data_IF_893525718140
#
_entry.id   IF_893525718140
#
_cell.length_a   1.000
_cell.length_b   1.000
_cell.length_c   1.000
_cell.angle_alpha   90.00
_cell.angle_beta   90.00
_cell.angle_gamma   90.00
#
_symmetry.space_group_name_H-M   'P 1'
#
loop_
_entity.id
_entity.type
_entity.pdbx_description
1 polymer ?
#
# COMPACT_ATOMS: atom_id res chain seq x y z
N UNK A 1 -12.98 -21.19 39.69
CA UNK A 1 -12.47 -20.78 38.32
C UNK A 1 -12.34 -19.37 37.40
N UNK A 2 -11.11 -18.39 37.97
CA UNK A 2 -11.20 -17.15 37.95
C UNK A 2 -10.84 -16.84 36.56
N UNK A 3 -11.98 -17.09 35.99
CA UNK A 3 -11.12 -15.82 34.40
C UNK A 3 -11.25 -14.45 34.71
N UNK A 4 -9.85 -14.21 34.36
CA UNK A 4 -9.47 -12.76 34.51
C UNK A 4 -9.43 -12.71 33.25
N UNK A 5 -10.97 -11.89 32.74
CA UNK A 5 -11.10 -11.11 31.54
C UNK A 5 -9.17 -10.22 31.49
N UNK A 6 -8.90 -10.91 30.43
CA UNK A 6 -7.40 -10.16 30.03
C UNK A 6 -8.28 -8.85 29.70
N UNK A 7 -8.23 -7.40 29.86
CA UNK A 7 -8.63 -5.74 29.18
C UNK A 7 -8.26 -6.24 27.72
N UNK A 8 -8.95 -6.32 26.84
CA UNK A 8 -8.72 -5.95 25.85
C UNK A 8 -8.33 -4.78 25.63
N UNK A 9 -6.72 -4.82 25.01
CA UNK A 9 -5.85 -3.79 24.77
C UNK A 9 -6.59 -2.82 23.62
N UNK A 10 -7.31 -1.54 23.95
CA UNK A 10 -7.49 -0.48 22.23
C UNK A 10 -6.36 -0.26 21.81
N UNK A 11 -6.97 -0.99 20.45
CA UNK A 11 -6.20 -0.41 19.32
C UNK A 11 -5.46 0.93 19.33
N UNK A 12 -5.78 1.88 19.75
CA UNK A 12 -4.96 3.12 20.15
C UNK A 12 -3.56 2.82 21.27
N UNK A 13 -4.40 1.84 22.09
CA UNK A 13 -3.47 1.42 23.22
C UNK A 13 -1.89 0.74 22.29
N UNK A 14 -2.41 -0.02 21.49
CA UNK A 14 -1.71 -1.28 20.66
C UNK A 14 -1.12 -0.03 19.69
N UNK A 15 -0.90 0.80 18.91
CA UNK A 15 -0.66 1.50 18.49
C UNK A 15 0.99 2.73 19.37
N UNK A 16 0.20 3.04 20.21
CA UNK A 16 1.44 3.52 21.94
C UNK A 16 2.21 2.56 22.10
N UNK A 17 2.62 1.15 22.03
CA UNK A 17 3.10 0.37 22.14
C UNK A 17 3.84 -0.67 21.13
N UNK A 18 3.55 0.47 20.01
CA UNK A 18 4.65 -0.27 19.01
C UNK A 18 6.58 -0.26 19.19
N UNK A 19 6.85 -1.40 18.33
CA UNK A 19 8.36 -1.34 18.35
C UNK A 19 9.02 0.23 17.26
N UNK A 20 9.70 0.79 17.88
CA UNK A 20 10.23 2.25 17.38
C UNK A 20 11.77 2.88 17.68
N UNK A 21 12.76 1.52 17.97
CA UNK A 21 14.12 1.65 18.49
C UNK A 21 14.69 0.38 18.24
N UNK A 22 16.10 0.30 17.80
CA UNK A 22 16.54 -0.92 17.60
C UNK A 22 17.37 -1.58 18.92
N UNK A 23 16.98 -1.32 20.20
CA UNK A 23 17.49 -1.48 21.73
C UNK A 23 15.97 -2.67 21.64
N UNK A 24 14.66 -2.05 21.35
CA UNK A 24 13.39 -2.86 21.87
C UNK A 24 13.41 -4.29 20.82
N UNK A 25 13.56 -3.76 19.48
CA UNK A 25 13.62 -4.61 18.32
C UNK A 25 14.44 -6.13 18.89
N UNK A 26 15.57 -5.93 18.93
CA UNK A 26 16.85 -6.63 19.63
C UNK A 26 16.01 -7.86 20.55
N UNK A 27 14.93 -7.14 21.51
CA UNK A 27 14.61 -8.08 22.45
C UNK A 27 13.46 -9.49 21.92
N UNK A 28 13.36 -9.35 20.62
CA UNK A 28 12.91 -10.34 19.96
C UNK A 28 13.40 -10.68 18.77
N UNK A 29 14.32 -9.71 18.30
CA UNK A 29 15.31 -10.45 16.93
C UNK A 29 16.58 -9.97 17.29
N UNK A 30 17.30 -11.41 16.55
CA UNK A 30 18.48 -11.02 17.07
C UNK A 30 19.33 -10.24 16.07
N UNK A 31 20.38 -9.75 16.37
CA UNK A 31 21.45 -8.53 15.23
C UNK A 31 22.71 -8.93 15.85
N UNK A 32 23.46 -8.72 14.78
CA UNK A 32 24.72 -8.63 14.83
C UNK A 32 25.37 -7.60 15.35
N UNK A 33 26.24 -7.66 16.70
CA UNK A 33 26.33 -6.23 16.86
C UNK A 33 27.29 -5.07 16.38
N UNK A 34 28.17 -5.64 15.42
CA UNK A 34 28.28 -4.67 14.37
C UNK A 34 27.38 -4.09 13.53
N UNK A 35 26.00 -4.36 13.54
CA UNK A 35 25.04 -3.57 12.73
C UNK A 35 24.34 -2.82 13.49
N UNK A 36 24.15 -3.15 14.61
CA UNK A 36 23.24 -2.50 15.68
C UNK A 36 23.68 -0.69 15.29
N UNK A 37 24.72 -0.52 15.55
CA UNK A 37 25.33 1.26 15.27
C UNK A 37 24.38 1.79 13.41
N UNK A 38 24.89 1.06 12.22
CA UNK A 38 24.04 1.28 11.25
C UNK A 38 22.19 1.17 11.25
N UNK A 39 21.87 0.29 11.77
CA UNK A 39 20.50 0.28 12.09
C UNK A 39 19.79 1.71 12.62
N UNK A 40 20.32 1.84 13.96
CA UNK A 40 20.27 2.99 14.62
C UNK A 40 20.46 4.11 13.81
N UNK A 41 21.81 4.18 12.91
CA UNK A 41 21.78 5.53 11.45
C UNK A 41 20.67 5.36 10.85
N UNK A 42 19.89 4.48 10.11
CA UNK A 42 18.82 4.14 9.37
C UNK A 42 17.33 4.34 10.07
N UNK A 43 17.56 4.24 11.14
CA UNK A 43 16.27 4.40 12.11
C UNK A 43 15.93 5.69 12.56
N UNK A 44 17.13 6.98 12.42
CA UNK A 44 16.80 8.09 12.79
C UNK A 44 16.86 9.00 11.43
N UNK A 45 17.26 8.42 10.48
CA UNK A 45 16.64 9.05 9.40
C UNK A 45 15.35 8.34 8.61
N UNK A 46 15.27 7.57 8.50
CA UNK A 46 13.80 6.69 8.74
C UNK A 46 13.09 5.67 9.56
N UNK A 47 12.24 6.58 10.37
CA UNK A 47 11.87 6.20 11.40
C UNK A 47 11.10 4.38 10.85
N UNK A 48 11.43 4.04 12.50
CA UNK A 48 10.46 2.53 12.49
C UNK A 48 8.94 2.80 13.38
N UNK A 49 8.10 2.47 12.91
CA UNK A 49 6.98 2.42 14.00
C UNK A 49 7.09 0.46 13.46
N UNK A 50 6.54 -0.39 14.25
CA UNK A 50 6.24 -1.61 14.22
C UNK A 50 5.12 -2.12 15.49
N UNK A 51 3.65 -2.66 15.07
CA UNK A 51 2.73 -2.91 15.99
C UNK A 51 3.13 -4.17 16.19
N UNK A 52 3.06 -4.75 17.68
CA UNK A 52 3.31 -5.98 18.29
C UNK A 52 2.77 -7.09 17.49
N UNK A 53 1.53 -7.00 16.95
CA UNK A 53 0.83 -8.20 16.46
C UNK A 53 1.58 -8.51 14.93
N UNK A 54 1.97 -7.15 14.21
CA UNK A 54 2.81 -7.42 12.55
C UNK A 54 4.19 -8.19 13.13
N UNK A 55 4.86 -7.48 14.27
CA UNK A 55 6.22 -8.30 14.57
C UNK A 55 5.94 -9.40 14.97
N UNK A 56 4.91 -10.34 16.12
CA UNK A 56 4.66 -11.53 16.18
C UNK A 56 4.40 -12.45 15.13
N UNK A 57 4.18 -11.82 13.63
CA UNK A 57 4.02 -12.80 12.44
C UNK A 57 5.88 -12.90 11.82
N UNK A 58 6.90 -12.42 12.42
CA UNK A 58 7.67 -12.78 11.66
C UNK A 58 8.36 -14.35 12.63
N UNK A 59 9.53 -15.11 11.79
CA UNK A 59 10.48 -16.24 12.41
C UNK A 59 11.52 -15.43 12.80
N UNK A 60 11.75 -15.27 14.42
CA UNK A 60 13.04 -14.66 14.46
C UNK A 60 14.21 -15.35 13.87
N UNK A 61 14.21 -17.10 13.88
CA UNK A 61 15.15 -17.47 13.46
C UNK A 61 15.30 -17.41 12.41
N UNK A 62 14.55 -17.20 11.25
CA UNK A 62 14.70 -17.23 9.49
C UNK A 62 15.51 -15.20 9.24
N UNK A 63 16.30 -15.50 8.88
CA UNK A 63 17.16 -14.33 8.28
C UNK A 63 16.39 -13.47 7.03
N UNK A 64 15.06 -14.84 6.05
CA UNK A 64 14.93 -14.63 4.70
C UNK A 64 13.33 -14.25 5.11
N UNK A 65 12.59 -13.95 6.26
CA UNK A 65 11.20 -14.36 6.63
C UNK A 65 10.55 -13.25 5.78
N UNK A 66 9.99 -13.41 4.97
CA UNK A 66 9.12 -11.88 4.39
C UNK A 66 8.60 -10.77 5.12
N UNK A 67 7.96 -10.80 6.27
CA UNK A 67 7.40 -10.05 7.56
C UNK A 67 8.12 -9.49 7.45
N UNK A 68 9.95 -10.11 7.96
CA UNK A 68 11.09 -9.38 8.54
C UNK A 68 11.08 -8.57 7.46
N UNK A 69 11.53 -8.87 6.25
CA UNK A 69 11.75 -7.78 5.13
C UNK A 69 10.99 -6.80 5.09
N UNK A 70 9.78 -7.01 4.45
CA UNK A 70 8.87 -5.40 4.56
C UNK A 70 8.91 -4.69 5.69
N UNK A 71 9.24 -4.85 7.11
CA UNK A 71 8.98 -4.41 8.50
C UNK A 71 9.94 -3.66 8.87
N UNK A 72 11.49 -5.17 9.11
CA UNK A 72 12.48 -4.67 9.90
C UNK A 72 13.93 -3.65 9.12
N UNK A 73 14.38 -2.85 9.42
CA UNK A 73 15.39 -1.85 8.79
C UNK A 73 16.69 -2.67 8.36
N UNK A 74 17.40 -2.71 7.11
CA UNK A 74 17.79 -3.30 6.30
C UNK A 74 19.20 -2.22 6.45
N UNK A 75 20.87 -2.67 6.01
CA UNK A 75 21.66 -2.71 5.76
C UNK A 75 21.91 -1.82 3.87
N UNK A 76 20.95 -2.21 3.43
CA UNK A 76 20.19 -2.29 2.25
C UNK A 76 19.82 -0.90 2.14
N UNK A 77 19.50 -0.32 3.48
CA UNK A 77 18.79 0.92 2.82
C UNK A 77 19.88 2.23 3.13
N UNK A 78 20.94 2.16 3.46
CA UNK A 78 22.29 2.55 3.10
C UNK A 78 22.86 3.08 1.73
N UNK A 79 22.59 2.37 0.98
CA UNK A 79 22.12 2.90 -0.80
C UNK A 79 21.22 3.82 -1.22
N UNK A 80 21.88 4.69 -1.91
CA UNK A 80 21.08 6.13 -2.17
C UNK A 80 20.53 5.81 -3.41
N UNK A 81 20.80 4.78 -3.97
CA UNK A 81 20.23 4.70 -5.36
C UNK A 81 18.41 4.85 -6.04
N UNK A 82 18.16 6.09 -6.55
CA UNK A 82 16.95 5.66 -6.85
C UNK A 82 16.51 7.48 -6.86
N UNK A 83 15.32 7.26 -6.55
CA UNK A 83 14.35 9.09 -6.57
C UNK A 83 13.77 9.23 -5.68
N UNK A 84 13.21 10.15 -5.41
CA UNK A 84 12.70 10.08 -4.26
C UNK A 84 11.01 10.54 -4.85
N UNK A 85 11.01 11.02 -5.91
CA UNK A 85 9.27 11.10 -6.62
C UNK A 85 9.86 10.45 -8.18
N UNK A 86 9.22 9.31 -7.96
CA UNK A 86 9.33 8.15 -9.37
C UNK A 86 7.87 8.73 -9.36
N UNK A 87 6.98 9.33 -9.46
CA UNK A 87 5.54 9.19 -10.23
C UNK A 87 5.09 10.71 -10.16
N UNK A 88 6.17 11.79 -10.15
CA UNK A 88 5.39 13.08 -10.49
C UNK A 88 4.92 13.74 -9.53
N UNK A 89 4.52 13.17 -8.28
CA UNK A 89 3.82 13.90 -7.24
C UNK A 89 3.82 15.28 -7.53
N UNK A 90 5.05 15.93 -6.99
CA UNK A 90 5.27 17.52 -6.79
C UNK A 90 4.26 17.90 -8.13
N UNK A 91 4.73 17.74 -9.45
CA UNK A 91 3.89 18.03 -10.58
C UNK A 91 2.39 17.92 -10.66
N UNK A 92 1.63 16.66 -9.89
CA UNK A 92 0.32 16.44 -9.87
C UNK A 92 0.04 16.94 -8.36
N UNK A 93 0.25 17.48 -7.95
CA UNK A 93 -0.14 18.20 -6.70
C UNK A 93 -0.67 19.91 -7.37
N UNK A 94 -2.53 20.07 -7.13
CA UNK A 94 -3.15 21.01 -7.25
C UNK A 94 -3.22 22.19 -6.23
N UNK A 95 -3.34 21.83 -4.85
CA UNK A 95 -3.31 22.18 -3.70
C UNK A 95 -2.89 21.56 -2.71
N UNK A 96 -2.15 21.88 -1.37
CA UNK A 96 -2.24 20.98 -0.36
C UNK A 96 -2.72 20.38 -0.07
N UNK A 97 -2.17 18.77 -0.03
CA UNK A 97 -2.80 17.64 -0.05
C UNK A 97 -3.76 16.97 -0.86
N UNK A 98 -3.87 17.43 -2.01
CA UNK A 98 -4.72 17.28 -3.13
C UNK A 98 -3.66 16.63 -4.52
N UNK A 99 -3.33 15.76 -5.32
CA UNK A 99 -3.41 15.72 -5.96
C UNK A 99 -3.94 14.67 -7.25
N UNK A 100 -3.78 15.52 -8.96
CA UNK A 100 -4.83 15.16 -9.37
C UNK A 100 -4.23 14.75 -10.63
N UNK A 101 -4.09 13.46 -11.06
CA UNK A 101 -3.07 12.82 -12.35
C UNK A 101 -3.75 12.44 -13.67
N UNK A 102 -4.68 12.16 -13.16
CA UNK A 102 -5.44 11.22 -14.22
C UNK A 102 -6.98 12.19 -13.96
N UNK A 103 -7.56 12.27 -15.03
CA UNK A 103 -8.75 13.04 -15.42
C UNK A 103 -10.03 12.95 -14.78
N UNK A 104 -10.27 11.32 -14.39
CA UNK A 104 -11.56 11.06 -13.88
C UNK A 104 -11.26 10.65 -11.83
N UNK A 105 -9.42 10.78 -11.88
CA UNK A 105 -9.47 10.48 -10.28
C UNK A 105 -8.55 11.39 -9.59
N UNK A 106 -9.22 11.76 -8.53
CA UNK A 106 -7.81 12.76 -7.54
C UNK A 106 -7.65 11.69 -6.61
N UNK A 107 -6.34 12.53 -5.85
CA UNK A 107 -5.76 11.63 -4.89
C UNK A 107 -5.98 12.36 -3.42
N UNK A 108 -5.92 12.39 -2.35
CA UNK A 108 -6.02 13.01 -0.68
C UNK A 108 -4.75 12.86 -0.05
N UNK A 109 -4.21 13.48 -0.12
CA UNK A 109 -3.13 12.86 1.11
C UNK A 109 -3.61 13.64 2.69
N UNK A 110 -4.13 12.34 3.04
CA UNK A 110 -5.38 13.15 4.48
C UNK A 110 -4.30 12.77 5.91
N UNK A 111 -2.92 12.32 5.74
CA UNK A 111 -2.67 11.63 6.85
C UNK A 111 -0.65 11.44 6.76
N UNK A 112 0.22 12.04 7.37
CA UNK A 112 1.90 11.51 6.88
C UNK A 112 1.64 10.00 7.98
N UNK A 113 0.88 9.71 8.97
CA UNK A 113 1.00 8.62 9.96
C UNK A 113 0.70 7.40 9.71
N UNK A 114 1.18 6.17 9.61
CA UNK A 114 1.06 4.81 9.25
C UNK A 114 1.02 4.08 11.06
N UNK A 115 0.33 3.04 10.97
CA UNK A 115 0.54 1.97 11.80
C UNK A 115 1.59 1.50 12.05
N UNK A 116 2.12 0.77 10.96
CA UNK A 116 3.49 0.54 10.30
C UNK A 116 4.25 1.06 9.36
N UNK A 117 5.13 1.38 9.48
CA UNK A 117 6.37 1.64 8.46
C UNK A 117 6.66 0.81 7.72
N UNK A 118 6.44 0.65 6.46
CA UNK A 118 6.73 -0.43 5.39
C UNK A 118 8.12 -0.11 4.76
N UNK A 119 9.15 -0.73 4.83
CA UNK A 119 10.44 -0.68 4.36
C UNK A 119 10.58 -0.41 2.74
N UNK A 120 9.59 -1.18 2.14
CA UNK A 120 9.26 -0.86 0.77
C UNK A 120 8.29 0.38 0.31
N UNK A 121 7.92 1.58 1.37
CA UNK A 121 7.04 2.43 0.98
C UNK A 121 7.67 3.61 0.14
N UNK A 122 6.93 3.25 -0.78
CA UNK A 122 7.25 4.52 -2.20
C UNK A 122 7.04 5.63 -1.30
N UNK A 123 6.31 6.57 -0.36
CA UNK A 123 6.97 7.67 0.57
C UNK A 123 7.20 7.84 1.63
N UNK A 124 8.65 6.79 1.54
CA UNK A 124 9.36 7.11 2.72
C UNK A 124 10.41 8.52 2.79
N UNK A 125 10.12 9.71 2.05
CA UNK A 125 10.24 10.96 2.24
C UNK A 125 9.02 11.60 3.63
N UNK A 126 7.98 10.90 3.23
CA UNK A 126 6.51 11.67 3.85
C UNK A 126 6.25 10.50 4.80
N UNK A 127 6.35 9.48 4.72
CA UNK A 127 5.42 8.84 6.19
C UNK A 127 6.93 8.71 7.45
N UNK A 128 5.87 9.09 8.32
CA UNK A 128 6.56 9.46 9.37
C UNK A 128 7.67 10.63 10.35
N UNK A 129 7.59 11.22 8.59
CA UNK A 129 8.84 12.05 8.64
C UNK A 129 8.74 13.66 8.38
N UNK A 130 7.50 14.23 7.44
CA UNK A 130 6.74 15.12 7.24
C UNK A 130 5.48 15.46 6.97
N UNK A 131 4.97 16.47 7.40
CA UNK A 131 3.54 16.48 7.38
C UNK A 131 3.09 17.91 6.09
N UNK A 132 4.35 18.46 5.38
CA UNK A 132 4.28 18.94 4.54
C UNK A 132 3.29 18.98 3.45
N UNK A 133 3.49 17.91 3.13
CA UNK A 133 2.49 17.80 1.73
C UNK A 133 0.95 17.13 1.79
N UNK A 134 0.61 16.43 3.18
CA UNK A 134 -0.61 16.74 3.69
C UNK A 134 -1.26 17.56 3.69
N UNK A 135 -2.93 17.29 3.96
CA UNK A 135 -3.84 18.35 3.38
C UNK A 135 -4.16 18.87 5.19
N UNK A 136 -3.85 20.26 5.21
CA UNK A 136 -3.95 20.80 6.35
C UNK A 136 -5.48 21.06 6.70
N UNK A 137 -6.18 21.64 5.51
CA UNK A 137 -7.73 22.14 5.33
C UNK A 137 -8.09 21.77 3.86
N UNK A 138 -8.95 21.07 4.51
CA UNK A 138 -10.10 20.12 3.57
C UNK A 138 -10.78 20.94 2.23
N UNK A 139 -11.55 22.39 2.88
CA UNK A 139 -12.10 23.19 1.83
C UNK A 139 -11.60 23.18 0.66
N UNK A 140 -10.51 23.88 0.60
CA UNK A 140 -9.89 23.84 -0.94
C UNK A 140 -9.91 22.98 -1.90
N UNK A 141 -9.50 21.71 -1.35
CA UNK A 141 -9.50 20.41 -1.67
C UNK A 141 -10.96 20.22 -2.56
N UNK A 142 -11.86 20.60 -1.22
CA UNK A 142 -13.60 20.28 -1.70
C UNK A 142 -14.16 21.56 -2.80
N UNK A 143 -13.56 22.44 -3.08
CA UNK A 143 -13.53 23.21 -4.06
C UNK A 143 -13.28 22.99 -5.46
N UNK A 144 -12.07 22.37 -5.11
CA UNK A 144 -11.52 21.88 -6.46
C UNK A 144 -12.29 20.63 -6.91
N UNK A 145 -12.24 19.94 -6.44
CA UNK A 145 -13.52 18.26 -6.77
C UNK A 145 -14.68 18.74 -7.36
N UNK A 146 -15.36 19.88 -6.67
CA UNK A 146 -17.16 20.40 -7.28
C UNK A 146 -16.58 21.22 -8.70
N UNK A 147 -15.86 22.21 -8.61
CA UNK A 147 -15.54 22.80 -10.17
C UNK A 147 -14.71 21.56 -11.06
N UNK A 148 -14.26 20.53 -11.10
CA UNK A 148 -13.76 19.63 -11.81
C UNK A 148 -14.97 18.20 -12.17
N UNK A 149 -15.59 18.49 -12.89
CA UNK A 149 -16.74 17.97 -12.98
C UNK A 149 -16.43 16.50 -14.27
N UNK A 150 -15.28 16.72 -14.13
CA UNK A 150 -14.15 15.44 -14.90
C UNK A 150 -13.98 13.77 -13.83
N UNK A 151 -13.52 14.45 -12.61
CA UNK A 151 -13.13 13.80 -11.49
C UNK A 151 -14.75 13.03 -10.79
N UNK A 152 -14.73 11.61 -11.12
CA UNK A 152 -15.96 11.09 -10.62
C UNK A 152 -15.28 9.74 -9.40
N UNK A 153 -14.18 9.76 -9.31
CA UNK A 153 -14.15 9.41 -7.96
C UNK A 153 -12.39 10.02 -7.20
N UNK A 154 -12.50 9.96 -5.79
CA UNK A 154 -11.56 10.04 -4.82
C UNK A 154 -10.97 8.97 -3.99
N UNK A 155 -9.44 9.07 -4.15
CA UNK A 155 -8.90 7.86 -3.11
C UNK A 155 -8.31 9.02 -1.80
N UNK A 156 -8.70 8.52 -0.82
CA UNK A 156 -7.95 9.24 0.23
C UNK A 156 -7.38 8.22 0.70
N UNK A 157 -5.65 8.85 0.82
CA UNK A 157 -4.70 7.68 1.25
C UNK A 157 -3.57 8.93 2.19
N UNK A 158 -2.30 9.03 2.08
CA UNK A 158 -1.13 9.91 2.71
C UNK A 158 -0.13 8.65 3.09
N UNK A 159 0.06 8.49 4.57
CA UNK A 159 0.20 7.38 5.04
C UNK A 159 -0.46 6.27 4.91
N UNK A 160 -1.20 5.50 6.40
CA UNK A 160 -2.48 5.37 6.39
C UNK A 160 -3.91 6.42 6.51
N UNK A 161 -4.69 6.05 5.52
CA UNK A 161 -6.09 6.60 5.70
C UNK A 161 -6.61 6.61 7.29
N UNK A 162 -7.03 4.77 7.44
CA UNK A 162 -7.38 4.73 8.38
C UNK A 162 -6.73 4.89 9.65
N UNK A 163 -6.06 5.46 10.38
CA UNK A 163 -5.18 6.20 11.49
C UNK A 163 -6.19 7.10 11.51
N UNK A 164 -6.75 8.59 10.30
CA UNK A 164 -7.42 9.47 10.89
C UNK A 164 -8.69 8.96 11.95
N UNK A 165 -8.64 9.40 12.82
CA UNK A 165 -10.11 9.65 14.02
C UNK A 165 -10.91 9.78 13.18
N UNK A 166 -12.19 8.76 13.58
CA UNK A 166 -13.48 8.53 12.89
C UNK A 166 -14.13 9.49 12.59
N UNK A 167 -14.17 10.98 13.48
CA UNK A 167 -14.16 12.15 13.20
C UNK A 167 -14.42 13.00 11.57
N UNK A 168 -12.70 12.91 11.72
CA UNK A 168 -12.51 12.95 10.27
C UNK A 168 -12.90 11.94 8.87
N UNK A 169 -12.69 10.58 9.08
CA UNK A 169 -13.59 9.79 8.53
C UNK A 169 -14.75 10.11 8.02
N UNK A 170 -15.64 10.42 8.99
CA UNK A 170 -17.13 10.83 8.76
C UNK A 170 -16.94 11.89 7.96
N UNK A 171 -16.29 13.02 8.29
CA UNK A 171 -16.18 14.47 7.90
C UNK A 171 -16.03 14.33 6.37
N UNK A 172 -15.00 13.77 5.82
CA UNK A 172 -14.37 13.07 4.64
C UNK A 172 -15.76 12.45 3.77
N UNK A 173 -16.27 11.97 4.68
CA UNK A 173 -17.46 10.88 3.79
C UNK A 173 -18.58 11.57 3.73
N UNK A 174 -18.93 12.33 4.42
CA UNK A 174 -20.10 13.52 4.54
C UNK A 174 -20.10 14.41 3.24
N UNK A 175 -19.01 14.94 3.20
CA UNK A 175 -19.00 16.34 2.19
C UNK A 175 -18.27 15.42 0.64
N UNK A 176 -17.78 14.41 1.12
CA UNK A 176 -17.82 13.94 -1.11
C UNK A 176 -18.77 12.92 -0.94
N UNK A 177 -19.48 12.23 -0.68
CA UNK A 177 -20.12 11.86 -0.97
C UNK A 177 -21.83 12.76 -1.48
N UNK A 178 -21.89 13.75 -1.01
CA UNK A 178 -22.72 14.62 -0.87
C UNK A 178 -22.16 15.35 -2.63
N UNK A 179 -21.26 15.20 -2.94
CA UNK A 179 -20.59 15.43 -4.81
C UNK A 179 -21.33 14.58 -5.70
N UNK A 180 -22.48 15.18 -6.67
CA UNK A 180 -23.32 14.32 -7.49
C UNK A 180 -22.42 13.61 -8.21
N UNK A 181 -21.17 14.25 -9.30
CA UNK A 181 -20.47 13.68 -10.04
C UNK A 181 -19.58 12.89 -9.54
N UNK A 182 -19.24 12.59 -7.99
CA UNK A 182 -18.85 11.13 -8.04
C UNK A 182 -19.26 9.89 -7.58
N UNK A 183 -18.93 9.03 -8.67
CA UNK A 183 -19.68 7.82 -8.60
C UNK A 183 -18.81 7.20 -7.11
N UNK A 184 -17.75 6.97 -6.41
CA UNK A 184 -17.44 6.00 -5.16
C UNK A 184 -15.86 6.92 -4.43
N UNK A 185 -16.23 6.96 -3.15
CA UNK A 185 -14.66 7.17 -2.74
C UNK A 185 -13.83 5.57 -2.63
N UNK A 186 -12.73 6.00 -2.19
CA UNK A 186 -11.74 4.88 -1.69
C UNK A 186 -10.61 5.31 -0.88
N UNK A 187 -10.61 4.34 -0.04
CA UNK A 187 -9.31 4.62 0.94
C UNK A 187 -8.49 3.39 1.09
N UNK A 188 -7.22 4.49 1.11
CA UNK A 188 -5.87 3.21 0.62
C UNK A 188 -5.54 3.34 2.46
N UNK A 189 -5.02 1.81 2.36
CA UNK A 189 -5.16 1.68 4.13
C UNK A 189 -4.43 0.52 3.81
N UNK A 190 -3.71 0.17 4.89
CA UNK A 190 -3.07 -1.23 5.43
C UNK A 190 -3.00 -1.81 6.76
N UNK A 191 -4.52 -1.14 7.13
CA UNK A 191 -4.76 -1.41 8.77
C UNK A 191 -4.79 -2.88 8.81
N UNK A 192 -6.01 -3.50 7.87
CA UNK A 192 -6.14 -5.03 8.00
C UNK A 192 -5.24 -5.67 7.96
N UNK A 193 -3.74 -5.29 7.58
CA UNK A 193 -2.42 -6.22 7.26
C UNK A 193 -1.88 -5.77 8.75
N UNK A 194 -1.25 -4.67 9.06
CA UNK A 194 -0.84 -4.14 10.26
C UNK A 194 -1.54 -3.97 11.65
N UNK A 195 -2.64 -4.07 11.37
CA UNK A 195 -3.11 -3.35 13.24
C UNK A 195 -4.81 -3.77 12.48
N UNK A 196 -5.08 -4.86 12.56
CA UNK A 196 -6.20 -5.63 12.49
C UNK A 196 -7.52 -4.93 13.75
N UNK A 197 -7.50 -4.69 14.57
CA UNK A 197 -7.83 -4.29 16.03
C UNK A 197 -8.44 -2.76 15.80
N UNK A 198 -7.43 -2.21 14.86
CA UNK A 198 -8.05 -0.68 14.57
C UNK A 198 -9.97 -0.71 13.71
N UNK A 199 -9.75 -1.86 13.61
CA UNK A 199 -11.04 -2.78 13.01
C UNK A 199 -12.30 -3.47 13.66
N UNK A 200 -11.36 -4.42 14.11
CA UNK A 200 -12.40 -5.15 15.20
C UNK A 200 -12.74 -4.62 15.79
N UNK A 201 -11.92 -3.66 16.96
CA UNK A 201 -12.18 -3.32 18.13
C UNK A 201 -13.26 -1.97 17.56
N UNK A 202 -13.15 -1.18 16.91
CA UNK A 202 -13.90 -0.10 16.58
C UNK A 202 -15.11 0.11 16.19
N UNK A 203 -16.25 -0.33 16.72
CA UNK A 203 -17.56 -0.38 15.48
C UNK A 203 -18.09 0.71 15.53
N UNK A 204 -17.95 1.79 15.72
CA UNK A 204 -17.92 3.17 15.20
C UNK A 204 -17.55 3.38 13.75
N UNK A 205 -16.13 2.90 13.64
CA UNK A 205 -15.71 3.12 12.11
C UNK A 205 -16.71 2.23 11.29
N UNK A 206 -17.23 1.02 11.55
CA UNK A 206 -17.90 0.28 10.81
C UNK A 206 -19.25 1.25 10.70
N UNK A 207 -19.72 1.44 11.18
CA UNK A 207 -21.14 2.57 11.04
C UNK A 207 -20.88 3.69 10.49
N UNK A 208 -19.90 4.59 10.51
CA UNK A 208 -19.71 5.73 9.57
C UNK A 208 -19.64 4.86 8.26
N UNK A 209 -18.73 3.46 8.08
CA UNK A 209 -18.40 3.22 6.69
C UNK A 209 -20.16 2.71 6.08
N UNK A 210 -20.70 1.70 6.85
CA UNK A 210 -22.11 1.52 7.18
C UNK A 210 -22.90 2.90 6.16
N UNK A 211 -22.81 3.74 6.97
CA UNK A 211 -23.93 5.23 6.94
C UNK A 211 -23.85 5.72 5.44
N UNK A 212 -22.53 6.02 5.88
CA UNK A 212 -22.10 6.65 3.99
C UNK A 212 -22.16 5.82 2.90
N UNK A 213 -21.85 4.56 3.28
CA UNK A 213 -21.81 3.58 2.15
C UNK A 213 -23.59 3.30 1.37
N UNK A 214 -24.08 3.75 1.90
CA UNK A 214 -25.72 3.97 1.27
C UNK A 214 -25.91 5.02 0.72
N UNK A 215 -25.15 6.54 0.48
CA UNK A 215 -25.11 7.27 -0.18
C UNK A 215 -24.04 7.51 -1.25
N UNK A 216 -22.87 6.50 -1.28
CA UNK A 216 -21.70 6.37 -2.33
C UNK A 216 -21.41 5.21 -2.13
N UNK A 217 -20.73 4.78 -3.27
CA UNK A 217 -20.23 3.47 -3.12
C UNK A 217 -18.81 3.42 -2.52
N UNK A 218 -18.37 2.95 -1.45
CA UNK A 218 -17.17 2.93 -0.73
C UNK A 218 -16.18 1.87 -1.29
N UNK A 219 -14.87 2.21 -1.63
CA UNK A 219 -13.92 1.22 -1.49
C UNK A 219 -12.51 0.91 -0.99
N UNK A 220 -11.97 0.21 0.15
CA UNK A 220 -11.19 -0.10 0.56
C UNK A 220 -9.79 -0.60 -0.14
N UNK A 221 -8.72 -0.10 -0.51
CA UNK A 221 -7.76 -0.70 -1.43
C UNK A 221 -6.74 -0.93 -0.11
N UNK A 222 -6.85 -2.17 0.01
CA UNK A 222 -5.75 -2.66 0.90
C UNK A 222 -4.50 -3.66 0.55
N UNK A 223 -3.34 -3.48 1.03
CA UNK A 223 -1.86 -4.19 0.19
C UNK A 223 -1.62 -5.68 1.60
N UNK A 224 -1.75 -6.75 0.56
CA UNK A 224 -1.67 -8.00 1.28
C UNK A 224 -0.28 -8.06 0.28
N UNK A 225 0.76 -8.66 1.00
CA UNK A 225 1.83 -8.89 -0.21
C UNK A 225 2.49 -10.35 -0.10
N UNK A 226 2.17 -10.83 1.18
CA UNK A 226 2.35 -12.10 1.26
C UNK A 226 1.56 -12.89 1.95
N UNK A 227 1.56 -14.52 1.87
CA UNK A 227 0.07 -15.27 2.49
C UNK A 227 0.42 -15.20 4.23
N UNK A 228 1.46 -15.24 4.78
CA UNK A 228 1.75 -14.98 6.04
C UNK A 228 0.81 -13.77 6.71
N UNK A 229 0.48 -12.76 6.14
CA UNK A 229 -0.39 -11.95 6.47
C UNK A 229 -1.63 -12.12 6.56
N UNK A 230 -1.94 -12.89 5.65
CA UNK A 230 -3.26 -13.42 5.95
C UNK A 230 -3.74 -14.32 7.07
N UNK A 231 -3.77 -13.47 8.52
CA UNK A 231 -3.92 -14.09 9.84
C UNK A 231 -5.52 -14.13 9.87
N UNK A 232 -5.80 -14.88 11.23
CA UNK A 232 -6.98 -15.19 11.56
C UNK A 232 -7.38 -13.55 11.68
N UNK A 233 -6.79 -12.81 12.54
CA UNK A 233 -7.20 -11.14 12.76
C UNK A 233 -7.10 -10.56 11.39
N UNK A 234 -6.16 -10.73 10.75
CA UNK A 234 -6.08 -10.07 9.17
C UNK A 234 -8.27 -10.06 8.69
N UNK A 235 -8.31 -11.48 8.49
CA UNK A 235 -9.41 -11.80 7.61
C UNK A 235 -10.57 -11.84 8.30
N UNK A 236 -10.35 -11.26 9.71
CA UNK A 236 -11.67 -10.90 10.91
C UNK A 236 -11.66 -9.25 10.61
N UNK A 237 -10.76 -8.86 10.32
CA UNK A 237 -11.12 -7.51 10.07
C UNK A 237 -11.39 -6.85 8.74
N UNK A 238 -11.13 -7.72 7.97
CA UNK A 238 -11.58 -7.87 6.18
C UNK A 238 -13.02 -8.03 6.15
N UNK A 239 -13.67 -9.30 6.94
CA UNK A 239 -14.78 -9.41 6.76
C UNK A 239 -16.06 -8.45 7.54
N UNK A 240 -14.97 -7.56 8.18
CA UNK A 240 -16.34 -6.61 8.87
C UNK A 240 -16.52 -5.58 7.53
N UNK A 241 -15.57 -5.11 6.94
CA UNK A 241 -15.77 -4.64 5.60
C UNK A 241 -17.36 -4.40 4.54
N UNK A 242 -17.11 -6.00 4.08
CA UNK A 242 -18.41 -6.24 3.28
C UNK A 242 -19.91 -5.95 4.26
N UNK A 243 -19.84 -6.44 4.96
CA UNK A 243 -20.81 -6.06 6.11
C UNK A 243 -21.62 -4.75 6.42
N UNK A 244 -20.38 -3.60 6.22
CA UNK A 244 -20.63 -1.87 6.13
C UNK A 244 -20.95 -1.51 4.98
N UNK A 245 -21.38 -2.92 3.79
CA UNK A 245 -21.03 -2.57 2.42
C UNK A 245 -19.84 -2.01 1.50
N UNK A 246 -18.92 -2.09 2.14
CA UNK A 246 -17.67 -1.61 1.45
C UNK A 246 -16.72 -2.78 0.75
N UNK A 247 -16.39 -2.53 -0.38
CA UNK A 247 -15.62 -3.40 -1.88
C UNK A 247 -14.16 -3.56 -1.33
N UNK A 248 -13.85 -4.44 -0.80
CA UNK A 248 -12.23 -4.67 -0.71
C UNK A 248 -11.30 -4.96 -1.66
N UNK A 249 -10.45 -4.32 -2.43
CA UNK A 249 -9.47 -4.64 -3.24
C UNK A 249 -8.19 -4.52 -2.71
N UNK A 250 -7.28 -5.62 -3.53
CA UNK A 250 -5.88 -5.62 -2.74
C UNK A 250 -4.82 -5.23 -4.32
N UNK A 251 -3.83 -4.39 -3.30
CA UNK A 251 -2.85 -3.58 -4.39
C UNK A 251 -1.37 -4.56 -4.24
N UNK A 252 -1.37 -5.47 -4.51
CA UNK A 252 0.17 -6.15 -4.27
C UNK A 252 1.23 -5.55 -4.90
N UNK A 253 2.50 -5.45 -4.03
CA UNK A 253 3.53 -4.94 -5.04
C UNK A 253 4.73 -6.43 -5.29
N UNK A 254 5.40 -6.05 -6.02
CA UNK A 254 6.07 -7.61 -6.48
C UNK A 254 7.53 -6.50 -5.46
N UNK A 255 7.93 -7.42 -4.79
CA UNK A 255 8.94 -7.25 -3.61
C UNK A 255 10.54 -7.98 -3.90
N UNK A 256 11.02 -8.11 -4.00
CA UNK A 256 12.54 -9.33 -3.83
C UNK A 256 12.63 -9.82 -2.62
N UNK A 257 12.99 -10.87 -2.08
CA UNK A 257 12.82 -12.09 -1.41
C UNK A 257 11.68 -12.03 -0.70
N UNK A 258 10.09 -11.28 -1.13
CA UNK A 258 9.43 -11.51 -0.58
C UNK A 258 8.54 -12.62 -1.12
N UNK A 259 8.18 -11.70 -2.33
CA UNK A 259 7.07 -12.51 -2.92
C UNK A 259 7.68 -12.56 -4.96
N UNK A 260 8.47 -12.78 -4.84
CA UNK A 260 9.53 -12.79 -6.37
C UNK A 260 9.79 -14.53 -6.64
N UNK A 261 8.23 -15.04 -6.23
CA UNK A 261 8.39 -16.22 -6.92
C UNK A 261 7.18 -16.86 -7.09
N UNK A 262 6.77 -17.86 -8.15
CA UNK A 262 5.53 -17.57 -8.77
C UNK A 262 4.43 -18.50 -7.98
N UNK A 263 4.76 -19.56 -6.83
CA UNK A 263 4.30 -20.42 -5.97
C UNK A 263 3.48 -19.15 -5.41
N UNK A 264 4.32 -18.47 -4.54
CA UNK A 264 4.07 -17.73 -3.17
C UNK A 264 3.19 -16.72 -3.90
N UNK A 265 3.40 -15.52 -4.76
CA UNK A 265 2.25 -14.96 -5.78
C UNK A 265 0.92 -15.57 -5.59
N UNK A 266 0.78 -17.00 -6.75
CA UNK A 266 -0.08 -17.98 -7.32
C UNK A 266 -0.65 -18.40 -5.50
N UNK A 267 -0.40 -18.32 -4.62
CA UNK A 267 -0.93 -18.49 -3.24
C UNK A 267 -1.52 -17.21 -2.70
N UNK A 268 -1.08 -16.29 -2.54
CA UNK A 268 -1.34 -15.36 -2.47
C UNK A 268 -2.51 -15.03 -2.69
N UNK A 269 -2.58 -14.51 -4.72
CA UNK A 269 -3.69 -14.56 -5.05
C UNK A 269 -5.20 -15.58 -4.95
N UNK A 270 -4.79 -16.79 -4.89
CA UNK A 270 -6.01 -17.86 -4.62
C UNK A 270 -6.09 -17.45 -3.54
N UNK A 271 -5.55 -17.36 -2.41
CA UNK A 271 -6.12 -16.42 -0.62
C UNK A 271 -6.42 -15.49 -0.88
N UNK A 272 -6.56 -14.39 -1.59
CA UNK A 272 -7.07 -13.16 -1.41
C UNK A 272 -8.59 -14.05 -1.95
N UNK A 273 -8.85 -14.32 -3.02
CA UNK A 273 -9.99 -14.24 -3.21
C UNK A 273 -10.86 -15.47 -3.12
N UNK A 274 -10.38 -15.96 -2.27
CA UNK A 274 -11.46 -17.13 -0.90
C UNK A 274 -11.39 -16.63 0.22
N UNK A 275 -10.83 -15.31 0.65
CA UNK A 275 -11.29 -14.24 1.74
C UNK A 275 -11.63 -13.25 0.93
N UNK A 276 -12.87 -12.98 -0.12
CA UNK A 276 -13.47 -12.21 -0.98
C UNK A 276 -12.89 -11.05 -0.79
N UNK A 277 -11.52 -10.80 -0.86
CA UNK A 277 -10.49 -10.03 -1.37
C UNK A 277 -10.14 -10.14 -2.80
N UNK A 278 -10.84 -8.92 -3.16
CA UNK A 278 -10.22 -8.64 -4.97
C UNK A 278 -8.37 -8.28 -5.50
N UNK A 279 -7.98 -8.99 -5.82
CA UNK A 279 -6.88 -9.32 -6.54
C UNK A 279 -6.87 -8.21 -7.32
N UNK A 280 -6.45 -7.00 -7.46
CA UNK A 280 -6.70 -5.72 -8.43
C UNK A 280 -5.34 -5.05 -9.15
N UNK A 281 -4.36 -5.20 -8.49
CA UNK A 281 -3.12 -5.20 -9.07
C UNK A 281 -1.82 -5.81 -8.55
N UNK A 282 -1.28 -5.84 -9.28
CA UNK A 282 0.59 -6.56 -9.09
C UNK A 282 1.28 -4.99 -9.51
N UNK A 283 1.48 -4.11 -8.48
CA UNK A 283 2.55 -3.14 -8.90
C UNK A 283 4.31 -3.31 -8.84
N UNK A 284 4.77 -3.22 -9.71
CA UNK A 284 6.29 -3.30 -10.01
C UNK A 284 7.20 -2.43 -8.50
N UNK A 285 7.89 -2.47 -8.05
CA UNK A 285 8.49 -2.00 -6.91
C UNK A 285 8.93 -1.17 -7.61
N UNK A 286 8.74 0.12 -7.21
CA UNK A 286 9.09 2.22 -7.73
C UNK A 286 10.78 2.11 -7.29
N UNK A 287 11.53 2.18 -7.90
CA UNK A 287 12.43 2.84 -7.60
C UNK A 287 13.28 3.81 -6.94
N UNK A 288 12.10 3.93 -5.77
CA UNK A 288 12.65 4.80 -4.83
C UNK A 288 13.83 5.01 -4.03
N UNK A 289 14.81 5.77 -3.53
CA UNK A 289 15.72 5.88 -2.76
C UNK A 289 15.75 4.96 -1.47
N UNK A 290 17.08 4.37 -1.24
CA UNK A 290 16.40 3.64 0.05
C UNK A 290 15.49 2.44 -0.12
N UNK A 291 15.27 1.84 -1.03
CA UNK A 291 14.14 0.87 -1.13
C UNK A 291 14.52 0.53 -2.57
N UNK A 292 15.09 0.84 -3.68
CA UNK A 292 15.54 0.01 -4.99
C UNK A 292 16.04 -0.89 -4.85
N UNK A 293 17.76 -0.99 -4.20
CA UNK A 293 18.04 -2.09 -3.88
C UNK A 293 17.83 -2.89 -3.27
N UNK A 294 16.82 -2.83 -2.17
CA UNK A 294 16.40 -4.13 -1.50
C UNK A 294 15.38 -4.71 -2.35
N UNK A 295 14.52 -3.81 -2.67
CA UNK A 295 13.10 -4.84 -3.70
C UNK A 295 13.14 -4.42 -4.67
N UNK A 296 13.68 -4.28 -5.81
CA UNK A 296 13.22 -4.07 -7.00
C UNK A 296 13.76 -5.47 -7.53
N UNK A 297 12.77 -6.15 -8.67
CA UNK A 297 12.85 -6.90 -9.32
C UNK A 297 12.91 -6.69 -10.72
N UNK A 298 13.74 -7.23 -11.83
CA UNK A 298 13.93 -6.64 -13.40
C UNK A 298 12.78 -6.77 -13.89
N UNK A 299 12.34 -6.73 -14.86
CA UNK A 299 11.25 -6.15 -15.36
C UNK A 299 10.79 -7.47 -16.15
N UNK A 300 11.80 -8.15 -16.98
CA UNK A 300 11.65 -9.33 -17.13
C UNK A 300 11.38 -10.42 -16.87
N UNK A 301 12.32 -10.68 -15.63
CA UNK A 301 12.26 -11.22 -14.56
C UNK A 301 10.44 -11.07 -13.65
N UNK A 302 10.46 -10.23 -13.55
CA UNK A 302 8.85 -9.97 -12.73
C UNK A 302 7.93 -10.47 -13.93
N UNK A 303 7.70 -10.12 -15.02
CA UNK A 303 7.16 -10.30 -15.76
C UNK A 303 6.93 -12.11 -15.81
N UNK A 304 7.96 -12.53 -16.09
CA UNK A 304 7.79 -14.10 -16.51
C UNK A 304 7.45 -15.03 -14.64
N UNK A 305 7.92 -14.26 -13.16
CA UNK A 305 6.88 -14.51 -12.46
C UNK A 305 5.55 -14.28 -12.19
N UNK A 306 5.28 -12.94 -12.51
CA UNK A 306 3.80 -13.38 -13.09
C UNK A 306 3.13 -13.76 -13.61
N UNK A 307 3.44 -13.97 -14.63
CA UNK A 307 2.67 -15.24 -15.28
C UNK A 307 2.78 -16.63 -15.01
N UNK A 308 3.53 -17.01 -14.82
CA UNK A 308 3.92 -18.19 -14.03
C UNK A 308 3.08 -18.40 -13.08
N UNK A 309 2.98 -17.23 -12.04
CA UNK A 309 1.78 -17.48 -11.03
C UNK A 309 0.36 -17.25 -11.54
N UNK A 310 -0.08 -16.39 -12.19
CA UNK A 310 -1.48 -16.48 -13.05
C UNK A 310 -1.71 -17.86 -13.88
N UNK A 311 -0.81 -18.67 -14.19
CA UNK A 311 -0.69 -20.17 -14.67
C UNK A 311 -1.44 -20.77 -13.90
N UNK A 312 -1.13 -20.76 -12.50
CA UNK A 312 -1.49 -21.14 -11.18
C UNK A 312 -2.71 -20.85 -10.79
N UNK A 313 -3.79 -19.75 -10.81
CA UNK A 313 -4.47 -19.30 -10.60
C UNK A 313 -6.00 -19.67 -11.24
N UNK A 314 -7.07 -19.56 -10.42
CA UNK A 314 -7.83 -19.58 -11.25
C UNK A 314 -8.77 -18.33 -11.65
N UNK A 315 -9.89 -18.69 -12.72
CA UNK A 315 -10.41 -17.35 -13.03
C UNK A 315 -10.23 -15.85 -12.71
N UNK A 316 -10.89 -16.53 -11.39
CA UNK A 316 -10.88 -14.63 -10.79
C UNK A 316 -9.51 -14.13 -9.95
N UNK A 317 -8.49 -15.30 -9.74
CA UNK A 317 -7.07 -15.11 -9.06
C UNK A 317 -6.62 -14.40 -10.14
N UNK A 318 -6.35 -14.48 -11.11
CA UNK A 318 -5.59 -14.20 -12.23
C UNK A 318 -5.99 -12.58 -12.83
N UNK A 319 -7.14 -12.27 -12.39
CA UNK A 319 -7.17 -11.35 -13.06
C UNK A 319 -6.90 -10.01 -12.89
N UNK A 320 -5.80 -9.78 -11.99
CA UNK A 320 -4.75 -8.87 -11.69
C UNK A 320 -4.00 -8.55 -12.74
N UNK A 321 -3.85 -7.69 -12.64
CA UNK A 321 -2.76 -6.52 -13.59
C UNK A 321 -1.41 -6.31 -12.89
N UNK A 322 -0.71 -6.94 -13.74
CA UNK A 322 0.82 -6.43 -13.59
C UNK A 322 1.20 -4.90 -14.30
N UNK A 323 2.10 -4.30 -13.51
CA UNK A 323 1.66 -2.50 -13.77
C UNK A 323 2.79 -1.90 -13.06
N UNK A 324 3.07 -0.42 -13.80
CA UNK A 324 3.65 0.52 -12.78
C UNK A 324 2.98 1.74 -13.12
N UNK A 325 3.62 2.23 -11.93
CA UNK A 325 2.93 3.91 -11.53
C UNK A 325 4.14 4.71 -12.11
N UNK A 326 4.08 4.77 -13.30
CA UNK A 326 5.36 6.19 -13.55
C UNK A 326 4.60 7.34 -13.93
N UNK A 327 5.46 8.08 -13.93
CA UNK A 327 5.06 9.86 -13.83
C UNK A 327 4.37 10.26 -15.29
N UNK A 328 4.42 9.33 -16.01
CA UNK A 328 3.67 9.92 -17.52
C UNK A 328 2.27 9.09 -17.49
N UNK A 329 2.20 7.92 -16.39
CA UNK A 329 0.88 7.16 -16.02
C UNK A 329 0.83 6.02 -15.68
N UNK A 330 -0.05 5.14 -15.43
CA UNK A 330 -0.08 3.72 -15.39
C UNK A 330 0.37 2.89 -16.01
N UNK A 331 1.04 2.06 -16.38
CA UNK A 331 1.91 1.51 -17.55
C UNK A 331 1.54 -0.02 -17.02
N UNK A 332 1.04 -0.37 -17.68
CA UNK A 332 0.27 -1.99 -17.60
C UNK A 332 1.89 -2.74 -18.55
N UNK A 333 2.62 -3.80 -17.85
CA UNK A 333 3.39 -4.15 -18.10
C UNK A 333 2.83 -6.19 -18.86
N UNK A 334 3.20 -5.88 -20.00
CA UNK A 334 2.65 -6.86 -20.73
C UNK A 334 2.91 -8.64 -21.00
N UNK A 335 4.63 -8.43 -21.05
CA UNK A 335 5.22 -9.45 -20.84
C UNK A 335 6.45 -9.22 -22.50
N UNK A 336 7.09 -9.95 -22.36
CA UNK A 336 8.45 -10.02 -23.16
C UNK A 336 7.76 -10.88 -24.64
N UNK A 337 7.75 -9.69 -25.88
CA UNK A 337 7.57 -9.84 -27.40
C UNK A 337 8.92 -10.95 -27.71
N UNK A 338 10.26 -10.82 -27.61
CA UNK A 338 11.20 -11.73 -27.50
C UNK A 338 12.38 -11.72 -26.45
N UNK A 339 13.54 -11.73 -26.76
CA UNK A 339 14.55 -11.59 -25.56
C UNK A 339 14.95 -10.44 -25.25
N UNK A 340 14.75 -9.39 -25.72
CA UNK A 340 14.89 -7.96 -25.19
C UNK A 340 14.30 -7.25 -25.46
N UNK A 341 13.32 -7.06 -26.29
CA UNK A 341 11.76 -6.22 -25.94
C UNK A 341 10.49 -6.82 -25.60
N UNK A 342 9.93 -5.77 -24.41
CA UNK A 342 9.13 -5.75 -23.98
C UNK A 342 7.78 -4.99 -24.45
N UNK A 343 6.63 -5.44 -23.82
CA UNK A 343 5.57 -4.93 -24.58
C UNK A 343 4.97 -3.93 -23.24
N UNK A 344 4.46 -2.84 -23.90
CA UNK A 344 3.72 -2.64 -22.31
C UNK A 344 2.23 -1.69 -22.52
N UNK A 345 1.30 -0.97 -22.28
CA UNK A 345 0.26 -0.49 -22.33
C UNK A 345 -0.01 0.55 -21.71
N UNK A 346 -0.23 1.77 -21.79
CA UNK A 346 -1.07 2.72 -20.90
C UNK A 346 -2.11 2.40 -20.25
N UNK A 347 -2.48 1.80 -19.27
CA UNK A 347 -3.87 1.54 -18.47
C UNK A 347 -4.70 3.10 -18.05
N UNK A 348 -3.61 4.06 -17.74
CA UNK A 348 -4.12 5.24 -17.26
C UNK A 348 -2.89 6.24 -18.08
N UNK A 349 -3.29 7.16 -18.32
CA UNK A 349 -2.01 8.12 -18.93
C UNK A 349 -2.53 9.25 -18.33
N UNK A 350 -1.58 10.35 -18.36
CA UNK A 350 -1.22 11.40 -17.63
C UNK A 350 -1.83 12.35 -18.66
N UNK A 351 -1.24 12.41 -19.82
CA UNK A 351 -1.65 12.80 -21.35
C UNK A 351 -2.32 11.63 -21.92
N UNK A 352 -4.16 12.19 -22.24
CA UNK A 352 -4.86 11.37 -23.09
C UNK A 352 -4.53 11.24 -24.09
N UNK A 353 -3.49 11.79 -25.25
CA UNK A 353 -3.16 11.13 -26.21
C UNK A 353 -2.25 9.44 -26.28
N UNK A 354 -2.00 9.73 -25.01
CA UNK A 354 -1.36 8.40 -24.90
C UNK A 354 -2.32 7.24 -24.35
N UNK A 355 -3.87 7.22 -24.11
CA UNK A 355 -4.82 6.30 -23.77
C UNK A 355 -4.52 5.40 -24.74
N UNK A 356 -4.28 3.97 -23.84
CA UNK A 356 -4.52 3.09 -24.50
C UNK A 356 -3.80 2.33 -25.58
N UNK A 357 -2.50 3.53 -25.31
CA UNK A 357 -1.26 3.28 -26.42
C UNK A 357 -0.51 1.98 -25.94
N UNK A 358 -0.17 1.15 -26.75
CA UNK A 358 0.46 0.30 -26.83
C UNK A 358 2.05 0.61 -27.72
N UNK A 359 3.04 0.13 -26.78
CA UNK A 359 4.57 0.16 -27.27
C UNK A 359 5.33 -1.07 -26.42
N UNK A 360 6.63 -0.17 -27.55
CA UNK A 360 7.59 -1.67 -27.14
C UNK A 360 8.96 -0.93 -26.44
N UNK A 361 9.89 -1.40 -25.30
CA UNK A 361 11.10 -1.08 -25.18
C UNK A 361 11.84 -2.22 -25.20
N UNK A 362 13.04 -1.74 -25.56
CA UNK A 362 14.42 -2.61 -25.59
C UNK A 362 14.81 -2.31 -24.16
N UNK A 363 15.28 -3.76 -23.38
CA UNK A 363 15.35 -3.61 -21.92
C UNK A 363 16.81 -3.95 -22.14
N UNK A 364 17.36 -3.07 -20.85
CA UNK A 364 18.96 -3.79 -20.85
C UNK A 364 19.35 -4.55 -19.81
N UNK A 365 19.70 -5.23 -19.72
CA UNK A 365 20.18 -6.00 -18.77
C UNK A 365 19.80 -5.51 -17.02
N UNK A 366 19.23 -6.51 -16.24
CA UNK A 366 18.87 -5.95 -15.40
C UNK A 366 17.50 -4.93 -14.96
N UNK A 367 17.13 -4.29 -15.90
CA UNK A 367 16.55 -2.84 -16.40
C UNK A 367 15.18 -3.35 -15.20
N UNK A 368 14.68 -2.66 -14.40
CA UNK A 368 13.55 -2.86 -13.19
C UNK A 368 12.76 -1.47 -13.38
N UNK A 369 12.70 -0.54 -14.40
CA UNK A 369 12.19 0.52 -14.53
C UNK A 369 12.11 1.43 -15.74
N UNK A 370 11.25 2.60 -16.40
CA UNK A 370 11.31 2.71 -17.53
C UNK A 370 11.51 4.20 -17.00
#
# INVERSE_FOLDING_TARGET
MDTTKEAIMSWQEELKNNVTTIEELAKYIPFESSEIEKLESIVKDFPMSIPRYYLSLIDPNDPNDPIRKMSLPALEELDDAGMWDTSGEASNTKTEGLQHKYAQTTLILSTSKCAMYCRHCFRKRLVGTSDEEVAKTFAPILSYIKEHQEINNVLISGGDSFLNNNQVIAYYLKELSGIEHLDFIRFGTRIPVSLPSRITEDPELIDILREYGKKKTIYVTTQFNHTNELTPQAIASVDLLPSAGVIVNNQTVLLRGVNDDPDTLANLFNSLIRNRIIPYYIFQCRPVTHVKTQFQVPLAEGAKIVDQAKAKCNGFSKRVRYAMSHETGKIEILGMLNDKEMLFKYHQAKDPKNSSRIFTVELEDGQAWL
#
